data_IF_493203409436
#
_entry.id   IF_493203409436
#
_cell.length_a   1.000
_cell.length_b   1.000
_cell.length_c   1.000
_cell.angle_alpha   90.00
_cell.angle_beta   90.00
_cell.angle_gamma   90.00
#
_symmetry.space_group_name_H-M   'P 1'
#
loop_
_entity.id
_entity.type
_entity.pdbx_description
1 polymer ?
#
# COMPACT_ATOMS: atom_id res chain seq x y z
N UNK A 1 15.46 7.17 -11.69
CA UNK A 1 13.65 6.54 -10.84
C UNK A 1 15.06 5.84 -9.47
N UNK A 2 16.26 5.03 -9.30
CA UNK A 2 16.61 4.97 -8.21
C UNK A 2 16.88 5.90 -7.08
N UNK A 3 17.43 7.20 -7.86
CA UNK A 3 17.60 8.24 -6.83
C UNK A 3 17.01 8.72 -5.72
N UNK A 4 15.63 8.79 -5.68
CA UNK A 4 14.15 9.23 -5.11
C UNK A 4 14.84 7.83 -4.50
N UNK A 5 14.14 6.96 -4.83
CA UNK A 5 13.98 5.41 -3.59
C UNK A 5 15.06 5.34 -2.75
N UNK A 6 16.37 5.53 -3.21
CA UNK A 6 17.49 5.99 -2.36
C UNK A 6 17.17 7.28 -1.20
N UNK A 7 16.64 8.24 -1.55
CA UNK A 7 16.61 9.02 -0.41
C UNK A 7 15.31 8.89 0.29
N UNK A 8 14.64 8.30 -0.21
CA UNK A 8 13.73 7.90 1.02
C UNK A 8 13.94 6.96 1.89
N UNK A 9 14.62 5.93 1.29
CA UNK A 9 15.04 4.20 1.99
C UNK A 9 16.24 5.53 3.28
N UNK A 10 16.98 6.44 2.67
CA UNK A 10 18.18 7.06 3.73
C UNK A 10 17.13 8.01 4.63
N UNK A 11 15.95 8.16 4.70
CA UNK A 11 14.76 8.73 5.93
C UNK A 11 14.66 7.61 6.80
N UNK A 12 14.75 6.85 6.55
CA UNK A 12 14.04 5.20 7.41
C UNK A 12 14.33 5.63 8.70
N UNK A 13 13.04 5.30 9.85
CA UNK A 13 13.21 6.18 10.77
C UNK A 13 13.62 4.32 11.73
N UNK A 14 14.08 4.54 13.09
CA UNK A 14 14.92 3.49 14.09
C UNK A 14 13.46 2.62 13.98
N UNK A 15 13.59 0.95 13.68
CA UNK A 15 12.66 -0.14 13.86
C UNK A 15 12.18 -0.07 15.49
N UNK A 16 11.06 0.10 15.23
CA UNK A 16 9.73 0.00 16.73
C UNK A 16 9.26 1.08 16.98
N UNK A 17 9.30 2.12 16.33
CA UNK A 17 8.75 3.87 16.65
C UNK A 17 7.41 3.50 15.81
N UNK A 18 6.21 4.31 16.07
CA UNK A 18 5.24 4.49 14.85
C UNK A 18 5.54 5.20 13.62
N UNK A 19 6.61 5.89 13.97
CA UNK A 19 6.99 6.61 12.82
C UNK A 19 7.86 5.56 11.91
N UNK A 20 8.15 4.56 12.03
CA UNK A 20 8.44 3.13 11.35
C UNK A 20 7.22 2.75 10.69
N UNK A 21 6.05 2.38 11.02
CA UNK A 21 5.17 1.52 10.49
C UNK A 21 3.92 2.65 9.54
N UNK A 22 4.48 4.32 9.83
CA UNK A 22 4.00 5.19 9.10
C UNK A 22 4.33 4.88 7.97
N UNK A 23 5.79 5.28 7.92
CA UNK A 23 7.17 5.21 6.73
C UNK A 23 7.20 4.20 5.76
N UNK A 24 7.21 3.15 6.43
CA UNK A 24 6.83 1.89 5.82
C UNK A 24 5.64 1.53 4.73
N UNK A 25 4.43 1.81 5.52
CA UNK A 25 3.02 2.05 4.59
C UNK A 25 3.12 2.51 3.49
N UNK A 26 3.62 4.10 3.91
CA UNK A 26 3.57 5.08 2.80
C UNK A 26 4.85 4.64 1.70
N UNK A 27 5.93 4.37 1.96
CA UNK A 27 6.80 3.35 1.51
C UNK A 27 6.29 2.46 0.41
N UNK A 28 5.33 1.68 0.99
CA UNK A 28 5.16 0.27 0.11
C UNK A 28 3.99 0.51 -0.60
N UNK A 29 3.11 1.96 -0.28
CA UNK A 29 2.29 2.44 -1.00
C UNK A 29 2.53 2.75 -2.21
N UNK A 30 3.97 3.37 -2.59
CA UNK A 30 4.29 4.05 -3.50
C UNK A 30 5.27 3.72 -4.49
N UNK A 31 5.54 2.16 -3.44
CA UNK A 31 7.14 1.79 -4.24
C UNK A 31 6.73 0.35 -4.09
N UNK A 32 6.67 -0.66 -5.55
CA UNK A 32 6.49 -1.74 -4.82
C UNK A 32 7.97 -2.97 -4.42
N UNK A 33 7.67 -3.68 -3.58
CA UNK A 33 8.57 -4.14 -2.98
C UNK A 33 9.82 -5.21 -3.64
N UNK A 34 10.95 -5.09 -3.36
CA UNK A 34 11.82 -5.25 -3.94
C UNK A 34 12.25 -6.76 -3.77
N UNK A 35 11.11 -7.53 -2.81
CA UNK A 35 11.04 -8.65 -2.27
C UNK A 35 10.28 -9.89 -3.71
N UNK A 36 11.09 -10.68 -3.92
CA UNK A 36 10.48 -11.78 -5.11
C UNK A 36 10.62 -12.89 -4.62
N UNK A 37 10.03 -14.14 -4.88
CA UNK A 37 9.56 -15.49 -4.49
C UNK A 37 10.85 -16.01 -5.53
N UNK A 38 11.71 -16.88 -4.44
CA UNK A 38 12.80 -17.10 -4.69
C UNK A 38 12.60 -18.68 -5.41
N UNK A 39 11.59 -19.52 -4.75
CA UNK A 39 11.51 -20.79 -4.59
C UNK A 39 10.42 -21.08 -5.75
N UNK A 40 10.27 -22.49 -6.18
CA UNK A 40 9.43 -23.45 -7.17
C UNK A 40 7.91 -23.46 -6.62
N UNK A 41 6.93 -22.86 -7.27
CA UNK A 41 5.94 -22.54 -7.33
C UNK A 41 4.60 -23.40 -8.26
N UNK A 42 3.53 -23.42 -7.80
CA UNK A 42 2.67 -24.11 -8.46
C UNK A 42 2.13 -23.46 -9.62
N UNK A 43 1.69 -22.13 -9.20
CA UNK A 43 1.16 -21.01 -9.44
C UNK A 43 1.75 -20.12 -8.86
N UNK A 44 2.62 -18.79 -9.85
CA UNK A 44 2.58 -16.75 -9.33
C UNK A 44 1.75 -16.43 -10.18
N UNK A 45 1.15 -16.03 -9.18
CA UNK A 45 0.27 -14.49 -9.43
C UNK A 45 0.81 -12.90 -8.86
N UNK A 46 0.50 -12.60 -9.66
CA UNK A 46 1.45 -10.89 -9.67
C UNK A 46 0.35 -9.89 -8.99
N UNK A 47 -0.88 -10.14 -8.72
CA UNK A 47 -1.86 -9.47 -7.91
C UNK A 47 -1.24 -8.98 -6.70
N UNK A 48 -1.49 -8.06 -6.42
CA UNK A 48 -0.64 -7.13 -5.11
C UNK A 48 -1.77 -7.18 -4.35
N UNK A 49 -2.14 -8.00 -3.22
CA UNK A 49 -3.34 -8.32 -2.44
C UNK A 49 -3.70 -6.47 -1.73
N UNK A 50 -2.50 -5.85 -1.19
CA UNK A 50 -2.17 -5.20 -0.67
C UNK A 50 -2.79 -3.43 -1.18
N UNK A 51 -2.14 -3.63 -2.89
CA UNK A 51 -2.79 -2.96 -3.51
C UNK A 51 -4.55 -2.73 -4.06
N UNK A 52 -4.87 -4.02 -4.38
CA UNK A 52 -6.18 -4.27 -4.60
C UNK A 52 -7.31 -4.13 -3.54
N UNK A 53 -6.72 -4.45 -2.19
CA UNK A 53 -7.39 -3.91 -1.53
C UNK A 53 -7.66 -2.59 -1.22
N UNK A 54 -6.58 -2.16 -1.32
CA UNK A 54 -6.96 -0.15 -0.90
C UNK A 54 -7.30 0.11 -1.78
N UNK A 55 -7.47 -0.47 -3.66
CA UNK A 55 -8.20 -0.06 -4.45
C UNK A 55 -9.88 0.18 -3.98
N UNK A 56 -10.44 -0.85 -3.45
CA UNK A 56 -11.84 -1.33 -3.15
C UNK A 56 -12.26 -0.56 -2.21
N UNK A 57 -11.26 -0.21 -0.54
CA UNK A 57 -11.70 1.19 0.00
C UNK A 57 -11.89 2.08 -0.57
N UNK A 58 -10.97 2.67 -1.42
CA UNK A 58 -11.42 4.04 -2.68
C UNK A 58 -12.38 4.06 -3.11
N UNK A 59 -12.65 2.77 -3.61
CA UNK A 59 -14.34 2.84 -4.70
C UNK A 59 -15.24 2.65 -3.44
N UNK A 60 -15.22 2.26 -2.24
CA UNK A 60 -16.68 2.82 -1.12
C UNK A 60 -16.38 3.77 -0.79
N UNK A 61 -15.52 4.84 -0.38
CA UNK A 61 -15.91 6.00 -0.18
C UNK A 61 -16.44 6.95 -1.29
N UNK A 62 -16.89 7.31 -1.74
CA UNK A 62 -18.04 7.86 -2.82
C UNK A 62 -19.22 6.85 -2.86
N UNK A 63 -19.30 5.61 -2.48
CA UNK A 63 -20.90 5.01 -2.64
C UNK A 63 -21.12 5.56 -1.04
N UNK A 64 -20.16 5.84 -0.04
CA UNK A 64 -20.75 5.44 1.19
C UNK A 64 -21.04 6.96 1.10
N UNK A 65 -20.49 7.58 0.75
CA UNK A 65 -21.13 8.87 0.91
C UNK A 65 -22.35 9.56 0.11
N UNK A 66 -22.49 8.55 -1.12
CA UNK A 66 -23.61 8.97 -1.65
C UNK A 66 -24.68 7.87 -1.09
N UNK A 67 -24.34 6.90 -0.07
CA UNK A 67 -25.42 6.07 0.44
C UNK A 67 -25.77 7.21 1.73
N UNK A 68 -25.24 7.97 2.46
CA UNK A 68 -25.02 8.67 3.63
C UNK A 68 -26.75 9.83 3.06
N UNK A 69 -25.93 10.39 1.77
CA UNK A 69 -26.60 11.39 1.55
C UNK A 69 -28.20 11.11 0.88
N UNK A 70 -28.40 10.31 0.32
CA UNK A 70 -29.83 9.63 -0.23
C UNK A 70 -30.49 8.57 1.10
N UNK A 71 -29.75 8.33 2.25
CA UNK A 71 -30.71 7.93 2.71
C UNK A 71 -30.60 8.74 4.47
N UNK A 72 -30.07 9.96 4.06
CA UNK A 72 -30.61 11.52 4.90
C UNK A 72 -32.26 12.00 4.74
N UNK A 73 -32.81 11.82 3.76
CA UNK A 73 -34.26 12.29 3.75
C UNK A 73 -35.10 11.22 4.26
#
# INVERSE_FOLDING_TARGET
MSKILKFVKKLEPKKGTFAHTLYDGFFTFLFTPDEVTHGGTHIKDGMDLKRTMVFVVFALIPAYLFGMYNIGQ
#
